data_IF_255158938302
#
_entry.id   IF_255158938302
#
_cell.length_a   1.000
_cell.length_b   1.000
_cell.length_c   1.000
_cell.angle_alpha   90.00
_cell.angle_beta   90.00
_cell.angle_gamma   90.00
#
_symmetry.space_group_name_H-M   'P 1'
#
loop_
_entity.id
_entity.type
_entity.pdbx_description
1 polymer ?
#
# COMPACT_ATOMS: atom_id res chain seq x y z
N UNK A 1 -58.44 -16.72 -35.45
CA UNK A 1 -57.22 -16.64 -34.94
C UNK A 1 -57.02 -16.27 -32.94
N UNK A 2 -55.90 -16.98 -32.93
CA UNK A 2 -55.47 -16.86 -31.31
C UNK A 2 -55.84 -15.49 -30.90
N UNK A 3 -56.00 -15.35 -29.43
CA UNK A 3 -55.10 -15.60 -28.14
C UNK A 3 -55.54 -15.81 -26.64
N UNK A 4 -55.31 -17.02 -25.99
CA UNK A 4 -55.18 -17.03 -24.73
C UNK A 4 -54.75 -15.53 -23.91
N UNK A 5 -55.44 -15.18 -22.52
CA UNK A 5 -54.63 -15.00 -21.52
C UNK A 5 -54.67 -15.83 -20.66
N UNK A 6 -53.74 -16.54 -20.13
CA UNK A 6 -53.06 -16.25 -18.58
C UNK A 6 -51.67 -15.70 -18.13
N UNK A 7 -52.45 -15.55 -17.08
CA UNK A 7 -51.54 -14.20 -16.28
C UNK A 7 -51.67 -14.48 -14.45
N UNK A 8 -50.92 -15.27 -13.35
CA UNK A 8 -51.31 -15.22 -12.23
C UNK A 8 -49.43 -14.76 -12.13
N UNK A 9 -49.02 -13.95 -11.62
CA UNK A 9 -47.78 -13.74 -11.62
C UNK A 9 -47.54 -14.07 -9.82
N UNK A 10 -46.66 -14.81 -9.44
CA UNK A 10 -46.33 -15.23 -8.34
C UNK A 10 -44.51 -15.25 -8.47
N UNK A 11 -44.35 -13.90 -7.48
CA UNK A 11 -43.11 -12.73 -7.79
C UNK A 11 -42.58 -13.59 -6.69
N UNK A 12 -41.83 -13.90 -5.90
CA UNK A 12 -41.24 -14.52 -4.57
C UNK A 12 -40.08 -13.78 -4.54
N UNK A 13 -40.01 -12.63 -3.91
CA UNK A 13 -38.41 -11.75 -3.68
C UNK A 13 -38.82 -12.26 -2.55
N UNK A 14 -37.23 -13.46 -2.18
CA UNK A 14 -36.48 -14.39 -0.42
C UNK A 14 -35.45 -12.97 -0.70
N UNK A 15 -35.45 -11.98 0.20
CA UNK A 15 -34.71 -11.27 0.71
C UNK A 15 -33.88 -11.91 1.73
N UNK A 16 -32.59 -12.84 0.96
CA UNK A 16 -31.34 -12.43 2.21
C UNK A 16 -30.72 -11.58 3.12
N UNK A 17 -30.96 -11.72 4.33
CA UNK A 17 -29.79 -10.71 5.09
C UNK A 17 -28.93 -10.89 5.41
N UNK A 18 -28.12 -10.34 4.52
CA UNK A 18 -26.60 -10.63 4.61
C UNK A 18 -26.04 -9.46 5.84
N UNK A 19 -26.00 -10.87 6.97
CA UNK A 19 -25.16 -9.67 8.20
C UNK A 19 -23.69 -9.14 8.19
N UNK A 20 -23.74 -7.76 7.65
CA UNK A 20 -22.63 -7.09 7.45
C UNK A 20 -21.55 -7.09 9.00
N UNK A 21 -20.78 -7.52 8.92
CA UNK A 21 -19.68 -7.70 9.82
C UNK A 21 -19.26 -6.24 9.70
N UNK A 22 -19.53 -6.28 10.90
CA UNK A 22 -18.83 -4.33 10.64
C UNK A 22 -17.43 -4.63 11.58
N UNK A 23 -16.68 -4.57 10.28
CA UNK A 23 -14.74 -4.42 10.72
C UNK A 23 -15.08 -3.24 11.07
N UNK A 24 -14.92 -3.04 12.57
CA UNK A 24 -13.82 -1.83 13.24
C UNK A 24 -13.18 -1.71 12.98
N UNK A 25 -12.61 -0.43 11.78
CA UNK A 25 -11.52 0.10 11.60
C UNK A 25 -11.16 0.61 12.65
N UNK A 26 -9.74 -0.15 13.24
CA UNK A 26 -9.20 0.26 14.16
C UNK A 26 -8.73 1.77 13.89
N UNK A 27 -9.09 3.03 14.44
CA UNK A 27 -8.79 4.15 14.28
C UNK A 27 -7.77 4.83 15.04
N UNK A 28 -6.65 5.78 14.16
CA UNK A 28 -5.50 6.37 14.28
C UNK A 28 -5.73 7.04 15.64
N UNK A 29 -4.59 7.23 16.30
CA UNK A 29 -4.11 8.03 17.23
C UNK A 29 -4.33 9.38 17.20
N UNK A 30 -5.33 10.24 17.35
CA UNK A 30 -5.44 11.62 17.10
C UNK A 30 -4.75 12.33 18.49
N UNK A 31 -3.54 13.37 18.08
CA UNK A 31 -3.26 14.46 19.20
C UNK A 31 -4.27 15.30 18.89
N UNK A 32 -4.39 15.93 20.09
CA UNK A 32 -5.35 17.26 20.53
C UNK A 32 -4.27 19.03 19.33
N UNK A 33 -3.72 18.53 19.03
CA UNK A 33 -2.83 19.33 17.92
C UNK A 33 -3.66 19.03 16.59
N UNK A 34 -4.48 17.91 16.21
CA UNK A 34 -4.41 17.49 15.16
C UNK A 34 -3.48 16.70 14.16
N UNK A 35 -2.51 16.42 15.50
CA UNK A 35 -1.67 15.43 14.54
C UNK A 35 -2.40 13.54 14.76
N UNK A 36 -1.71 12.66 13.50
CA UNK A 36 -2.44 12.00 13.43
C UNK A 36 -1.28 10.73 13.49
N UNK A 37 -1.14 9.59 14.28
CA UNK A 37 -0.57 8.41 14.33
C UNK A 37 -0.89 6.99 14.01
N UNK A 38 -0.08 6.25 14.05
CA UNK A 38 -0.71 4.93 13.66
C UNK A 38 -0.66 4.54 15.41
N UNK A 39 -2.09 3.52 15.58
CA UNK A 39 -1.60 2.56 16.92
C UNK A 39 -0.78 2.06 17.20
N UNK A 40 -0.36 0.97 16.32
CA UNK A 40 1.17 0.13 16.20
C UNK A 40 1.60 0.69 14.65
N UNK A 41 2.96 1.26 14.55
CA UNK A 41 3.41 1.61 14.01
C UNK A 41 4.39 0.63 12.73
N UNK A 42 4.06 0.62 11.61
CA UNK A 42 5.27 -0.13 10.50
C UNK A 42 6.46 -0.35 10.93
N UNK A 43 6.98 -1.53 10.55
CA UNK A 43 8.21 -1.55 10.66
C UNK A 43 8.73 -2.03 9.62
N UNK A 44 10.19 -1.80 9.37
CA UNK A 44 11.39 -2.00 8.65
C UNK A 44 11.91 -3.05 8.32
N UNK A 45 11.16 -4.58 8.33
CA UNK A 45 11.90 -5.90 8.64
C UNK A 45 13.06 -6.53 7.74
N UNK A 46 13.25 -5.45 6.53
CA UNK A 46 14.49 -5.94 5.76
C UNK A 46 15.10 -4.90 5.37
N UNK A 47 15.91 -4.88 4.71
CA UNK A 47 16.80 -3.47 3.39
C UNK A 47 17.93 -4.63 3.18
N UNK A 48 18.23 -4.29 2.07
CA UNK A 48 18.71 -5.40 1.22
C UNK A 48 18.98 -4.97 -0.55
N UNK A 49 20.29 -5.45 -0.89
CA UNK A 49 20.73 -5.12 -1.95
C UNK A 49 20.62 -6.33 -3.07
N UNK A 50 20.39 -6.55 -4.19
CA UNK A 50 20.26 -7.30 -5.20
C UNK A 50 21.76 -6.98 -6.10
N UNK A 51 22.64 -7.73 -6.42
CA UNK A 51 23.96 -7.50 -7.32
C UNK A 51 24.70 -6.79 -6.80
N UNK A 52 25.78 -7.70 -6.15
CA UNK A 52 26.83 -7.33 -5.18
C UNK A 52 28.45 -6.73 -6.11
N UNK A 53 27.98 -6.94 -7.54
CA UNK A 53 29.21 -7.11 -8.03
C UNK A 53 29.54 -5.94 -8.36
N UNK A 54 30.97 -5.50 -8.39
CA UNK A 54 31.47 -4.21 -8.86
C UNK A 54 31.01 -4.09 -10.32
N UNK A 55 30.20 -2.69 -10.93
CA UNK A 55 30.39 -2.47 -11.79
C UNK A 55 29.07 -2.86 -12.50
N UNK A 56 27.83 -3.27 -11.80
CA UNK A 56 26.43 -3.88 -11.84
C UNK A 56 25.23 -2.63 -11.34
N UNK A 57 24.89 -1.88 -11.30
CA UNK A 57 23.67 -1.01 -11.08
C UNK A 57 22.80 -1.95 -9.98
N UNK A 58 22.84 -1.64 -8.30
CA UNK A 58 22.26 -2.25 -7.72
C UNK A 58 20.91 -2.42 -7.98
N UNK A 59 19.81 -3.59 -7.44
CA UNK A 59 18.69 -2.70 -6.95
C UNK A 59 18.67 -3.12 -5.23
N UNK A 60 18.25 -1.76 -4.92
CA UNK A 60 17.81 -1.91 -3.32
C UNK A 60 16.21 -2.20 -2.94
N UNK A 61 15.93 -3.20 -2.13
CA UNK A 61 14.82 -3.50 -1.82
C UNK A 61 14.55 -3.25 0.04
N UNK A 62 13.41 -2.87 0.27
CA UNK A 62 12.82 -2.90 1.32
C UNK A 62 11.65 -3.26 2.17
N UNK A 63 11.46 -4.37 3.13
CA UNK A 63 10.46 -4.66 3.59
C UNK A 63 9.75 -3.88 4.66
N UNK A 64 8.62 -3.29 4.54
CA UNK A 64 7.60 -2.39 5.36
C UNK A 64 6.48 -3.48 5.93
N UNK A 65 6.44 -4.11 6.98
CA UNK A 65 5.40 -4.24 7.54
C UNK A 65 4.32 -3.30 8.01
N UNK A 66 3.24 -3.45 7.39
CA UNK A 66 2.20 -2.56 7.97
C UNK A 66 1.46 -3.78 9.30
N UNK A 67 1.33 -3.80 10.50
CA UNK A 67 0.19 -4.27 11.25
C UNK A 67 -1.20 -4.27 11.30
N UNK A 68 -1.64 -5.42 11.44
CA UNK A 68 -3.46 -5.02 11.25
C UNK A 68 -3.79 -4.25 11.69
N UNK A 69 -3.39 -3.98 12.79
CA UNK A 69 -3.84 -3.43 14.11
C UNK A 69 -3.34 -1.80 14.19
N UNK A 70 -2.64 -1.19 12.66
CA UNK A 70 -1.89 0.07 13.15
C UNK A 70 -2.40 1.28 12.97
N UNK A 71 -4.27 0.90 12.86
CA UNK A 71 -5.55 1.87 12.57
C UNK A 71 -5.15 2.87 11.88
N UNK A 72 -4.53 2.84 10.91
CA UNK A 72 -4.79 3.77 9.54
C UNK A 72 -4.06 3.35 8.45
N UNK A 73 -4.56 2.77 7.41
CA UNK A 73 -3.65 2.19 5.93
C UNK A 73 -2.09 3.42 5.42
N UNK A 74 -1.41 2.85 5.24
CA UNK A 74 0.06 3.07 5.19
C UNK A 74 -0.25 4.49 4.09
N UNK A 75 -0.07 5.49 3.95
CA UNK A 75 -0.11 6.58 2.85
C UNK A 75 1.10 6.79 2.22
N UNK A 76 2.44 6.94 2.83
CA UNK A 76 3.22 7.02 2.25
C UNK A 76 4.79 6.93 3.00
N UNK A 77 5.95 6.11 2.08
CA UNK A 77 7.20 5.87 2.63
C UNK A 77 8.27 7.28 1.78
N UNK A 78 8.87 7.65 2.41
CA UNK A 78 10.29 8.29 2.18
C UNK A 78 11.54 7.46 2.65
N UNK A 79 12.27 7.45 1.59
CA UNK A 79 13.88 6.47 1.59
C UNK A 79 14.47 7.76 1.25
N UNK A 80 15.64 8.08 2.20
CA UNK A 80 16.77 9.13 1.87
C UNK A 80 17.91 8.64 1.64
N UNK A 81 18.62 8.48 0.92
CA UNK A 81 19.90 7.62 1.11
C UNK A 81 21.07 9.07 2.40
N UNK A 82 21.26 8.16 2.94
CA UNK A 82 22.53 8.80 3.86
C UNK A 82 23.39 9.46 2.97
N UNK A 83 24.31 10.50 3.77
CA UNK A 83 25.35 11.19 3.09
C UNK A 83 26.79 9.95 2.50
N UNK A 84 27.21 9.33 1.32
CA UNK A 84 28.38 8.78 1.19
C UNK A 84 29.47 9.46 0.71
N UNK A 85 30.49 8.95 0.28
CA UNK A 85 31.63 9.60 -0.30
C UNK A 85 31.72 9.50 -1.94
N UNK A 86 30.52 8.65 -2.63
CA UNK A 86 30.15 9.23 -3.57
C UNK A 86 28.86 9.39 -4.37
N UNK A 87 28.30 10.31 -4.99
CA UNK A 87 26.52 10.40 -4.79
C UNK A 87 26.58 9.20 -6.21
N UNK A 88 25.31 8.66 -5.90
CA UNK A 88 24.50 7.58 -6.71
C UNK A 88 23.72 7.96 -6.68
N UNK A 89 23.01 7.89 -8.14
CA UNK A 89 21.88 8.46 -8.62
C UNK A 89 21.20 7.18 -8.50
N UNK A 90 19.84 7.63 -8.31
CA UNK A 90 18.52 6.29 -8.01
C UNK A 90 17.46 6.89 -9.35
N UNK A 91 17.31 5.53 -9.88
CA UNK A 91 15.53 5.93 -10.82
C UNK A 91 14.52 5.95 -9.57
N UNK A 92 14.06 6.32 -9.46
CA UNK A 92 12.78 6.51 -8.83
C UNK A 92 11.60 6.33 -9.80
N UNK A 93 11.70 6.53 -10.46
CA UNK A 93 10.67 6.14 -11.89
C UNK A 93 10.54 4.80 -11.90
N UNK A 94 11.46 3.92 -11.79
CA UNK A 94 11.69 2.43 -12.04
C UNK A 94 10.99 1.81 -10.67
N UNK A 95 10.75 2.46 -10.02
CA UNK A 95 10.49 2.00 -8.64
C UNK A 95 8.76 1.24 -8.86
N UNK A 96 9.09 -0.34 -7.80
CA UNK A 96 7.53 -0.86 -8.00
C UNK A 96 7.34 -1.05 -6.41
N UNK A 97 6.36 -1.69 -6.10
CA UNK A 97 5.72 -2.20 -5.00
C UNK A 97 5.03 -3.24 -5.25
N UNK A 98 5.13 -4.32 -4.15
CA UNK A 98 4.08 -5.46 -4.06
C UNK A 98 4.13 -5.76 -2.49
N UNK A 99 3.16 -6.77 -2.85
CA UNK A 99 2.52 -7.21 -1.71
C UNK A 99 3.00 -8.77 -1.66
N UNK A 100 4.71 -8.56 -1.08
CA UNK A 100 5.64 -9.76 -0.89
C UNK A 100 6.87 -9.75 -0.28
N UNK A 101 7.36 -10.69 0.72
CA UNK A 101 8.67 -10.73 1.19
C UNK A 101 9.88 -9.91 -0.59
N UNK A 102 10.83 -9.68 0.32
CA UNK A 102 12.13 -9.16 -0.53
C UNK A 102 12.48 -10.20 -1.40
N UNK A 103 12.39 -10.12 -2.93
CA UNK A 103 12.76 -11.23 -3.99
C UNK A 103 12.05 -12.01 -4.13
N UNK A 104 10.53 -12.28 -3.73
CA UNK A 104 9.42 -13.23 -4.04
C UNK A 104 8.61 -12.37 -5.01
N UNK A 105 7.85 -12.84 -5.78
CA UNK A 105 6.42 -12.39 -6.10
C UNK A 105 5.04 -12.18 -5.67
N UNK A 106 4.39 -11.55 -5.86
CA UNK A 106 3.28 -11.35 -5.63
C UNK A 106 2.44 -9.71 -6.42
N UNK A 107 1.18 -9.41 -5.59
CA UNK A 107 0.32 -8.36 -6.36
C UNK A 107 1.00 -7.46 -6.50
N UNK A 108 1.52 -6.45 -7.53
CA UNK A 108 1.70 -5.26 -7.79
C UNK A 108 0.51 -4.17 -6.64
N UNK A 109 1.55 -3.11 -6.59
CA UNK A 109 0.72 -2.27 -5.76
C UNK A 109 1.00 -0.82 -6.40
N UNK A 110 -0.25 0.07 -6.47
CA UNK A 110 0.00 1.42 -7.92
C UNK A 110 1.01 2.30 -6.75
N UNK A 111 1.73 2.57 -7.26
CA UNK A 111 2.47 3.73 -6.37
C UNK A 111 2.21 5.55 -7.31
N UNK A 112 1.35 5.34 -6.07
CA UNK A 112 0.65 7.15 -5.80
C UNK A 112 1.37 7.94 -6.43
N UNK A 113 2.74 8.19 -5.94
CA UNK A 113 3.85 9.02 -6.59
C UNK A 113 4.91 8.83 -6.13
N UNK A 114 5.86 8.08 -6.64
CA UNK A 114 7.57 7.57 -5.96
C UNK A 114 7.66 9.11 -5.99
N UNK A 115 7.62 9.93 -4.89
CA UNK A 115 8.54 10.98 -4.82
C UNK A 115 7.40 11.95 -3.75
N UNK A 116 7.83 11.70 -2.36
CA UNK A 116 7.28 12.73 -1.45
C UNK A 116 8.19 13.82 -1.61
N UNK A 117 7.47 15.21 -1.28
CA UNK A 117 8.19 16.11 -1.94
C UNK A 117 9.66 16.29 -2.22
N UNK A 118 10.10 16.28 -3.12
CA UNK A 118 11.66 16.65 -3.63
C UNK A 118 11.88 17.88 -3.29
N UNK A 119 12.83 17.84 -1.67
CA UNK A 119 13.39 19.55 -1.39
C UNK A 119 14.30 19.22 -2.61
N UNK A 120 14.25 20.60 -3.39
CA UNK A 120 14.79 20.71 -4.35
C UNK A 120 16.08 21.65 -3.18
N UNK A 121 16.90 21.44 -3.03
CA UNK A 121 18.16 22.24 -2.29
C UNK A 121 18.18 23.39 -3.22
N UNK A 122 17.53 24.26 -2.98
CA UNK A 122 18.03 25.56 -3.43
C UNK A 122 19.26 26.22 -3.23
N UNK A 123 20.60 25.78 -4.45
CA UNK A 123 21.58 26.08 -4.09
C UNK A 123 21.44 27.94 -4.77
#
# INVERSE_FOLDING_TARGET
MKTTLQTLNVSALALGLLGAVAVTSAQAVRFPDGRVAFNRPPTLVEATTRDQQAGFSGRYHFVIEVPADAGEPLGSVVITPRDHASSIAFRVDASEATLAPAYAQGPSVELASVGGQLHTRQQ
#
